data_IF_492654049826
#
_entry.id   IF_492654049826
#
_cell.length_a   1.000
_cell.length_b   1.000
_cell.length_c   1.000
_cell.angle_alpha   90.00
_cell.angle_beta   90.00
_cell.angle_gamma   90.00
#
_symmetry.space_group_name_H-M   'P 1'
#
loop_
_entity.id
_entity.type
_entity.pdbx_description
1 polymer ?
#
# COMPACT_ATOMS: atom_id res chain seq x y z
N UNK A 1 6.78 4.23 15.06
CA UNK A 1 5.72 3.16 14.26
C UNK A 1 4.30 4.49 14.47
N UNK A 2 3.74 4.23 13.35
CA UNK A 2 2.75 4.94 12.64
C UNK A 2 1.32 4.10 12.07
N UNK A 3 0.66 4.28 12.72
CA UNK A 3 -0.33 3.00 12.41
C UNK A 3 -1.97 3.81 11.93
N UNK A 4 -2.34 3.89 10.41
CA UNK A 4 -3.85 4.05 10.10
C UNK A 4 -4.29 3.02 10.14
N UNK A 5 -5.48 2.89 10.18
CA UNK A 5 -6.57 2.29 9.54
C UNK A 5 -7.91 3.52 8.73
N UNK A 6 -7.92 2.80 7.38
CA UNK A 6 -9.21 3.88 6.92
C UNK A 6 -10.14 3.12 6.36
N UNK A 7 -11.25 3.64 6.06
CA UNK A 7 -12.57 2.46 5.90
C UNK A 7 -13.00 3.28 4.61
N UNK A 8 -13.41 2.61 3.43
CA UNK A 8 -14.00 2.82 2.25
C UNK A 8 -15.31 2.33 2.99
N UNK A 9 -16.41 2.92 2.40
CA UNK A 9 -17.62 3.15 2.88
C UNK A 9 -18.76 1.93 1.49
N UNK A 10 -18.32 2.32 0.30
CA UNK A 10 -18.78 1.73 -0.87
C UNK A 10 -18.36 0.28 -0.48
N UNK A 11 -16.79 -0.16 -0.67
CA UNK A 11 -16.65 -1.64 -0.68
C UNK A 11 -16.67 -2.33 0.30
N UNK A 12 -16.72 -1.14 1.58
CA UNK A 12 -16.55 -1.81 2.93
C UNK A 12 -15.39 -2.28 3.33
N UNK A 13 -14.14 -2.16 2.23
CA UNK A 13 -12.58 -2.33 2.39
C UNK A 13 -11.88 -1.43 3.59
N UNK A 14 -11.30 -1.86 4.27
CA UNK A 14 -10.00 -1.83 5.34
C UNK A 14 -8.81 -1.55 4.10
N UNK A 15 -8.17 0.04 4.52
CA UNK A 15 -7.08 0.40 3.87
C UNK A 15 -5.74 0.76 5.00
N UNK A 16 -4.55 0.26 5.19
CA UNK A 16 -3.66 0.37 6.05
C UNK A 16 -2.73 1.61 5.54
N UNK A 17 -2.25 2.36 6.38
CA UNK A 17 -1.07 3.04 6.43
C UNK A 17 -0.22 2.64 7.80
N UNK A 18 0.84 1.84 7.21
CA UNK A 18 2.04 1.59 8.36
C UNK A 18 3.10 2.47 8.05
N UNK A 19 3.99 3.10 8.51
CA UNK A 19 5.45 3.80 8.86
C UNK A 19 6.21 3.76 9.58
N UNK A 20 7.48 4.18 9.65
CA UNK A 20 8.50 4.06 10.61
C UNK A 20 8.78 5.95 10.95
N UNK A 21 8.59 5.87 11.95
CA UNK A 21 8.27 7.14 12.42
C UNK A 21 9.93 8.00 12.52
N UNK A 22 10.92 7.36 12.26
CA UNK A 22 12.29 7.62 11.91
C UNK A 22 12.40 8.45 10.78
N UNK A 23 12.51 7.37 9.86
CA UNK A 23 12.47 7.93 8.64
C UNK A 23 11.33 8.24 7.73
N UNK A 24 10.04 8.21 8.25
CA UNK A 24 8.69 8.50 7.77
C UNK A 24 8.64 7.57 6.41
N UNK A 25 9.50 6.45 6.14
CA UNK A 25 9.29 5.36 5.08
C UNK A 25 7.75 4.88 5.45
N UNK A 26 6.91 4.60 4.32
CA UNK A 26 6.03 4.10 4.39
C UNK A 26 5.18 3.34 3.76
N UNK A 27 4.04 2.34 3.81
CA UNK A 27 3.48 1.57 3.84
C UNK A 27 2.10 1.56 3.02
N UNK A 28 1.24 1.00 2.24
CA UNK A 28 0.11 1.68 2.22
C UNK A 28 -0.67 0.01 1.66
N UNK A 29 -1.76 -0.34 2.36
CA UNK A 29 -2.14 -1.99 1.94
C UNK A 29 -3.84 -1.96 1.79
N UNK A 30 -4.02 -2.56 0.80
CA UNK A 30 -5.18 -2.38 -0.18
C UNK A 30 -5.70 -1.09 -0.05
N UNK A 31 -5.04 -0.20 -0.99
CA UNK A 31 -5.89 1.46 -1.28
C UNK A 31 -6.71 1.04 -2.36
N UNK A 32 -7.91 1.88 -2.19
CA UNK A 32 -9.03 1.86 -2.79
C UNK A 32 -9.01 3.27 -4.15
N UNK A 33 -9.46 2.85 -5.23
CA UNK A 33 -8.61 4.09 -6.20
C UNK A 33 -9.89 5.06 -5.89
N UNK A 34 -10.90 4.79 -5.63
CA UNK A 34 -12.07 6.34 -4.99
C UNK A 34 -11.56 6.55 -4.20
N UNK A 35 -10.69 6.42 -3.39
CA UNK A 35 -9.68 6.94 -1.97
C UNK A 35 -8.53 7.50 -2.15
N UNK A 36 -8.10 7.78 -3.24
CA UNK A 36 -6.78 8.28 -3.59
C UNK A 36 -6.31 9.53 -3.20
N UNK A 37 -7.15 9.81 -3.48
CA UNK A 37 -7.52 11.71 -3.12
C UNK A 37 -7.35 11.61 -1.47
N UNK A 38 -7.88 11.00 -0.37
CA UNK A 38 -7.67 11.07 1.13
C UNK A 38 -6.09 10.26 1.39
N UNK A 39 -5.75 9.54 0.60
CA UNK A 39 -4.34 8.39 0.95
C UNK A 39 -3.46 9.58 0.41
N UNK A 40 -3.12 10.11 -0.86
CA UNK A 40 -1.88 11.23 -0.96
C UNK A 40 -2.09 12.22 0.28
N UNK A 41 -3.44 12.68 0.77
CA UNK A 41 -4.01 13.72 1.59
C UNK A 41 -3.09 13.20 2.47
N UNK A 42 -3.36 11.85 3.09
CA UNK A 42 -2.51 11.68 4.75
C UNK A 42 -1.24 11.05 4.65
N UNK A 43 -0.83 10.99 3.44
CA UNK A 43 0.56 10.58 3.44
C UNK A 43 1.63 12.24 3.12
N UNK A 44 0.93 12.68 2.37
CA UNK A 44 1.11 14.08 2.80
C UNK A 44 1.53 15.01 3.49
N UNK A 45 0.31 15.25 4.83
CA UNK A 45 0.11 15.80 5.90
C UNK A 45 0.78 15.21 7.11
N UNK A 46 0.92 13.51 6.89
CA UNK A 46 1.84 13.01 8.03
C UNK A 46 3.23 13.11 7.62
N UNK A 47 3.87 13.59 6.07
CA UNK A 47 5.09 13.85 5.64
C UNK A 47 5.81 12.51 5.56
N UNK A 48 5.33 11.75 5.20
CA UNK A 48 5.73 10.44 4.67
C UNK A 48 5.91 10.32 3.46
N UNK A 49 7.19 9.11 3.71
CA UNK A 49 7.43 8.51 1.80
C UNK A 49 7.00 7.40 1.79
N UNK A 50 6.24 7.17 0.87
CA UNK A 50 5.64 6.17 0.42
C UNK A 50 6.78 4.67 -0.59
N UNK A 51 6.77 3.76 0.21
CA UNK A 51 7.36 2.87 -0.55
C UNK A 51 6.79 2.15 -1.54
N UNK A 52 6.29 1.45 -1.24
CA UNK A 52 5.22 0.32 -1.11
C UNK A 52 3.84 0.38 -1.34
N UNK A 53 3.01 -0.26 -2.30
CA UNK A 53 1.59 -0.36 -2.27
C UNK A 53 1.75 -1.81 -1.95
N UNK A 54 0.94 -2.29 -1.43
CA UNK A 54 0.61 -4.16 -1.29
C UNK A 54 -0.34 -4.12 -1.23
N UNK A 55 -1.15 -5.14 -2.31
CA UNK A 55 -2.53 -5.33 -2.94
C UNK A 55 -2.09 -7.14 -1.93
N UNK A 56 -3.49 -7.35 -0.90
CA UNK A 56 -3.41 -8.65 -0.08
C UNK A 56 -3.73 -9.88 -1.12
N UNK A 57 -4.70 -9.37 -2.18
CA UNK A 57 -5.19 -10.32 -2.95
C UNK A 57 -5.75 -9.58 -4.18
N UNK A 58 -6.24 -10.47 -5.07
CA UNK A 58 -6.77 -10.00 -6.52
C UNK A 58 -8.22 -9.37 -6.52
N UNK A 59 -8.38 -8.17 -5.35
CA UNK A 59 -9.93 -8.10 -5.30
C UNK A 59 -11.24 -7.88 -5.98
N UNK A 60 -12.29 -8.39 -5.92
CA UNK A 60 -13.29 -8.51 -6.35
C UNK A 60 -14.01 -7.28 -6.12
N UNK A 61 -14.20 -6.98 -4.91
CA UNK A 61 -15.37 -5.68 -4.30
C UNK A 61 -14.79 -4.21 -5.30
N UNK A 62 -13.45 -4.16 -5.25
CA UNK A 62 -13.07 -2.53 -5.22
C UNK A 62 -12.05 -2.45 -6.36
N UNK A 63 -11.54 -2.09 -7.12
CA UNK A 63 -10.59 -1.25 -8.08
C UNK A 63 -8.79 -0.52 -7.04
N UNK A 64 -8.20 -1.08 -7.39
CA UNK A 64 -7.09 -0.81 -6.18
C UNK A 64 -6.63 0.26 -6.97
N UNK A 65 -6.15 1.20 -6.13
CA UNK A 65 -5.28 2.60 -6.27
C UNK A 65 -4.01 2.24 -6.68
N UNK A 66 -3.18 0.93 -6.11
CA UNK A 66 -1.79 0.72 -6.61
C UNK A 66 -1.15 1.60 -8.13
N UNK A 67 -1.69 1.27 -9.00
CA UNK A 67 -0.98 1.97 -9.82
C UNK A 67 -0.91 3.55 -9.53
N UNK A 68 -2.23 4.11 -9.91
CA UNK A 68 -2.27 6.00 -9.49
C UNK A 68 -1.45 5.86 -8.36
N UNK A 69 -1.24 5.13 -6.76
CA UNK A 69 -0.13 5.91 -6.35
C UNK A 69 1.07 5.38 -6.64
N UNK A 70 1.98 4.50 -7.36
CA UNK A 70 2.94 4.53 -8.03
C UNK A 70 3.55 5.60 -8.79
N UNK A 71 2.13 5.93 -10.07
CA UNK A 71 2.66 7.28 -11.04
C UNK A 71 2.18 8.30 -10.16
N UNK A 72 1.98 8.35 -9.13
CA UNK A 72 2.03 9.67 -8.40
C UNK A 72 3.25 9.97 -6.92
N UNK A 73 3.41 9.02 -6.71
CA UNK A 73 4.38 8.70 -5.87
C UNK A 73 5.48 8.11 -5.95
N UNK A 74 5.97 7.19 -7.07
CA UNK A 74 6.97 6.65 -7.45
C UNK A 74 7.08 5.26 -6.76
N UNK A 75 6.55 5.15 -5.93
CA UNK A 75 6.08 4.09 -4.89
C UNK A 75 6.08 2.59 -5.94
N UNK A 76 6.75 1.77 -5.30
CA UNK A 76 6.35 -0.41 -6.44
C UNK A 76 5.10 -0.39 -5.68
N UNK A 77 4.72 -1.27 -6.41
CA UNK A 77 3.65 -2.09 -6.34
C UNK A 77 4.01 -3.75 -6.46
N UNK A 78 3.74 -4.06 -4.63
CA UNK A 78 3.58 -5.42 -4.33
C UNK A 78 2.26 -6.30 -4.49
N UNK A 79 2.51 -7.22 -4.68
CA UNK A 79 1.24 -8.25 -4.58
C UNK A 79 1.95 -9.66 -4.70
N UNK A 80 0.81 -10.76 -4.46
CA UNK A 80 1.62 -12.10 -4.31
C UNK A 80 1.26 -12.74 -5.41
N UNK A 81 3.07 -13.38 -5.84
CA UNK A 81 2.85 -14.41 -7.25
C UNK A 81 2.23 -14.61 -7.73
N UNK A 82 1.08 -15.53 -7.04
CA UNK A 82 0.21 -16.60 -6.71
C UNK A 82 -0.52 -15.92 -7.63
N UNK A 83 -1.27 -14.48 -7.78
CA UNK A 83 -2.00 -13.91 -8.59
C UNK A 83 -1.80 -13.56 -10.02
N UNK A 84 -0.33 -14.17 -10.55
CA UNK A 84 -0.50 -13.56 -11.80
C UNK A 84 -0.61 -12.59 -12.78
N UNK A 85 -0.95 -11.61 -11.58
CA UNK A 85 -0.60 -9.95 -12.28
C UNK A 85 0.04 -9.33 -12.71
N UNK A 86 0.25 -8.53 -13.90
CA UNK A 86 0.86 -7.83 -14.65
C UNK A 86 1.46 -6.29 -14.21
N UNK A 87 2.08 -5.86 -14.61
CA UNK A 87 2.60 -4.57 -13.64
C UNK A 87 2.79 -4.45 -12.19
N UNK A 88 3.25 -5.07 -11.61
CA UNK A 88 3.69 -5.78 -10.16
C UNK A 88 5.52 -5.49 -10.29
N UNK A 89 5.67 -4.70 -9.62
CA UNK A 89 7.24 -4.42 -9.32
C UNK A 89 8.06 -5.81 -8.18
N UNK A 90 7.00 -5.91 -7.27
CA UNK A 90 7.27 -7.12 -6.66
C UNK A 90 6.25 -8.52 -6.36
N UNK A 91 6.93 -9.44 -6.85
CA UNK A 91 5.70 -10.59 -7.15
C UNK A 91 6.64 -11.42 -5.88
N UNK A 92 5.50 -10.95 -5.19
CA UNK A 92 5.71 -11.64 -3.25
C UNK A 92 5.11 -13.24 -3.38
N UNK A 93 6.45 -13.71 -2.05
CA UNK A 93 6.22 -15.47 -2.12
C UNK A 93 6.21 -15.01 -0.42
N UNK A 94 6.16 -16.33 0.19
CA UNK A 94 6.04 -16.74 0.93
C UNK A 94 7.97 -16.85 1.61
N UNK A 95 8.09 -15.77 3.10
CA UNK A 95 9.28 -15.49 3.28
C UNK A 95 9.94 -14.12 3.04
N UNK A 96 9.19 -13.67 2.12
CA UNK A 96 9.35 -12.54 1.80
C UNK A 96 9.70 -11.51 2.54
N UNK A 97 10.16 -10.43 2.57
CA UNK A 97 10.03 -9.54 3.49
C UNK A 97 10.20 -7.94 3.08
N UNK A 98 9.28 -7.21 3.16
CA UNK A 98 8.77 -5.64 2.88
C UNK A 98 9.26 -4.97 4.09
N UNK A 99 10.30 -4.14 4.02
CA UNK A 99 11.14 -3.71 4.86
C UNK A 99 10.82 -1.97 4.33
N UNK A 100 10.53 -1.38 5.27
CA UNK A 100 9.97 0.53 5.44
C UNK A 100 10.42 1.05 6.61
N UNK A 101 12.18 1.44 6.33
CA UNK A 101 12.67 1.78 7.74
C UNK A 101 13.37 1.06 8.50
N UNK A 102 13.09 0.87 9.93
CA UNK A 102 13.53 -0.06 10.56
C UNK A 102 12.44 -0.89 11.09
N UNK A 103 11.15 -1.51 9.97
CA UNK A 103 10.01 -2.02 10.42
C UNK A 103 9.98 -3.07 9.18
N UNK A 104 9.52 -3.67 9.30
CA UNK A 104 9.55 -4.90 8.17
C UNK A 104 7.72 -5.69 7.84
N UNK A 105 7.33 -6.23 7.25
CA UNK A 105 6.35 -7.27 6.84
C UNK A 105 6.89 -8.55 6.42
N UNK A 106 6.47 -9.60 6.55
CA UNK A 106 6.94 -10.92 6.18
C UNK A 106 5.36 -11.44 5.43
N UNK A 107 5.96 -12.01 4.64
CA UNK A 107 5.00 -12.39 3.66
C UNK A 107 4.97 -13.94 3.80
#
# INVERSE_FOLDING_TARGET
>A
MIFRQMYDGISSTYTYVLADTASGAAVIIDPVYEQLNRDLALIRELGLRLLYTIDTHCHADHVTASWMLQHKTGCRIGAAAAIGAQNVDLELNHGDRIVFGEHALDV
#
